data_IF_691480842503
#
_entry.id   IF_691480842503
#
_cell.length_a   1.000
_cell.length_b   1.000
_cell.length_c   1.000
_cell.angle_alpha   90.00
_cell.angle_beta   90.00
_cell.angle_gamma   90.00
#
_symmetry.space_group_name_H-M   'P 1'
#
loop_
_entity.id
_entity.type
_entity.pdbx_description
1 polymer ?
#
# COMPACT_ATOMS: atom_id res chain seq x y z
N UNK A 1 -58.59 -49.23 -57.84
CA UNK A 1 -57.38 -49.82 -57.04
C UNK A 1 -57.14 -48.17 -57.34
N UNK A 2 -57.04 -47.76 -55.73
CA UNK A 2 -56.57 -46.34 -55.26
C UNK A 2 -55.65 -46.89 -54.28
N UNK A 3 -54.39 -45.91 -54.86
CA UNK A 3 -53.47 -45.84 -54.21
C UNK A 3 -53.44 -44.78 -52.77
N UNK A 4 -52.54 -44.91 -51.55
CA UNK A 4 -52.98 -44.41 -50.63
C UNK A 4 -51.36 -43.77 -50.69
N UNK A 5 -51.20 -42.41 -50.52
CA UNK A 5 -49.58 -42.34 -50.31
C UNK A 5 -49.95 -41.51 -48.99
N UNK A 6 -49.04 -41.85 -48.14
CA UNK A 6 -49.22 -41.74 -46.72
C UNK A 6 -47.32 -40.89 -46.82
N UNK A 7 -48.19 -39.71 -45.84
CA UNK A 7 -47.03 -38.57 -45.94
C UNK A 7 -46.34 -38.37 -44.64
N UNK A 8 -45.02 -38.87 -44.49
CA UNK A 8 -44.52 -39.13 -43.03
C UNK A 8 -44.14 -37.52 -43.30
N UNK A 9 -44.36 -36.60 -41.80
CA UNK A 9 -43.73 -35.61 -41.55
C UNK A 9 -43.14 -35.53 -40.45
N UNK A 10 -41.36 -35.55 -40.94
CA UNK A 10 -40.61 -35.50 -39.40
C UNK A 10 -40.55 -33.89 -38.68
N UNK A 11 -41.20 -33.43 -37.91
CA UNK A 11 -40.30 -32.29 -36.90
C UNK A 11 -39.20 -32.90 -36.95
N UNK A 12 -38.61 -31.76 -37.24
CA UNK A 12 -36.66 -31.61 -36.26
C UNK A 12 -37.36 -30.83 -35.13
N UNK A 13 -36.75 -31.26 -34.33
CA UNK A 13 -36.71 -30.48 -32.94
C UNK A 13 -35.26 -29.67 -32.86
N UNK A 14 -35.35 -28.54 -33.21
CA UNK A 14 -33.95 -27.72 -33.29
C UNK A 14 -34.11 -27.54 -31.42
N UNK A 15 -32.63 -27.99 -30.48
CA UNK A 15 -32.88 -28.12 -29.27
C UNK A 15 -31.85 -26.52 -29.19
N UNK A 16 -32.35 -25.29 -28.74
CA UNK A 16 -31.39 -23.93 -28.44
C UNK A 16 -30.63 -24.48 -27.16
N UNK A 17 -29.24 -25.05 -26.79
CA UNK A 17 -28.86 -24.36 -26.25
C UNK A 17 -28.09 -23.57 -25.56
N UNK A 18 -28.92 -22.81 -24.70
CA UNK A 18 -28.22 -21.49 -23.99
C UNK A 18 -27.03 -21.54 -23.72
N UNK A 19 -26.26 -21.56 -24.02
CA UNK A 19 -24.91 -21.22 -23.93
C UNK A 19 -25.11 -19.98 -22.59
N UNK A 20 -25.42 -20.12 -21.24
CA UNK A 20 -25.11 -19.32 -20.08
C UNK A 20 -23.91 -18.95 -20.31
N UNK A 21 -23.36 -17.70 -20.34
CA UNK A 21 -21.75 -17.31 -19.80
C UNK A 21 -21.94 -16.68 -18.79
N UNK A 22 -21.57 -17.80 -17.28
CA UNK A 22 -21.50 -16.95 -16.89
C UNK A 22 -19.94 -16.43 -16.74
N UNK A 23 -20.29 -14.63 -16.52
CA UNK A 23 -19.64 -13.67 -16.19
C UNK A 23 -19.03 -13.73 -15.21
N UNK A 24 -18.21 -14.60 -14.59
CA UNK A 24 -17.53 -14.92 -13.14
C UNK A 24 -16.54 -13.18 -12.89
N UNK A 25 -17.30 -12.39 -12.09
CA UNK A 25 -16.46 -11.20 -11.55
C UNK A 25 -14.72 -11.99 -11.01
N UNK A 26 -13.76 -11.19 -11.91
CA UNK A 26 -12.90 -11.56 -11.21
C UNK A 26 -12.64 -11.18 -9.77
N UNK A 27 -11.75 -12.33 -9.22
CA UNK A 27 -12.10 -12.48 -7.16
C UNK A 27 -10.67 -10.92 -7.55
N UNK A 28 -12.06 -10.13 -5.77
CA UNK A 28 -11.10 -8.87 -5.58
C UNK A 28 -9.80 -9.06 -5.09
N UNK A 29 -9.00 -8.48 -4.63
CA UNK A 29 -7.71 -8.49 -4.36
C UNK A 29 -8.34 -8.04 -2.97
N UNK A 30 -7.97 -8.77 -1.86
CA UNK A 30 -7.75 -9.24 -0.64
C UNK A 30 -6.86 -8.07 0.13
N UNK A 31 -7.08 -6.56 0.41
CA UNK A 31 -5.86 -5.92 1.24
C UNK A 31 -6.15 -5.93 3.08
N UNK A 32 -5.10 -6.28 3.64
CA UNK A 32 -5.03 -5.82 5.13
C UNK A 32 -4.71 -4.42 5.12
N UNK A 33 -5.28 -3.21 6.18
CA UNK A 33 -5.15 -1.95 5.97
C UNK A 33 -4.75 -1.99 7.52
N UNK A 34 -3.65 -1.85 8.18
CA UNK A 34 -3.19 -1.71 9.48
C UNK A 34 -2.78 -0.55 9.88
N UNK A 35 -3.50 0.12 10.90
CA UNK A 35 -3.16 1.66 11.27
C UNK A 35 -3.19 1.61 13.18
N UNK A 36 -2.96 3.01 13.16
CA UNK A 36 -2.79 2.98 14.58
C UNK A 36 -1.17 3.32 14.93
N UNK A 37 -0.72 3.85 16.34
CA UNK A 37 0.23 4.49 16.72
C UNK A 37 0.05 5.18 17.80
N UNK A 38 1.48 6.35 17.78
CA UNK A 38 1.47 7.54 18.27
C UNK A 38 1.34 8.90 17.13
N UNK A 39 1.40 9.61 17.65
CA UNK A 39 1.83 11.53 17.34
C UNK A 39 0.78 11.49 15.99
N UNK A 40 -0.05 10.53 15.57
CA UNK A 40 -0.97 10.91 14.03
C UNK A 40 -2.58 10.91 14.77
N UNK A 41 -3.13 11.57 14.04
CA UNK A 41 -5.10 11.27 14.14
C UNK A 41 -5.17 10.36 12.90
N UNK A 42 -5.11 9.26 13.70
CA UNK A 42 -5.17 7.84 12.91
C UNK A 42 -6.71 7.45 12.54
N UNK A 43 -7.14 7.68 12.97
CA UNK A 43 -8.96 7.46 13.27
C UNK A 43 -9.49 8.37 12.41
N UNK A 44 -9.14 9.69 11.93
CA UNK A 44 -9.40 10.38 9.96
C UNK A 44 -8.57 10.18 9.45
N UNK A 45 -7.38 9.70 9.85
CA UNK A 45 -6.41 9.34 8.22
C UNK A 45 -7.03 7.58 7.85
N UNK A 46 -8.18 6.69 8.49
CA UNK A 46 -8.36 5.47 8.01
C UNK A 46 -9.14 6.04 7.44
N UNK A 47 -10.16 6.96 7.79
CA UNK A 47 -11.39 7.35 7.10
C UNK A 47 -11.02 8.30 5.75
N UNK A 48 -9.92 8.97 5.75
CA UNK A 48 -9.64 9.57 4.03
C UNK A 48 -8.77 8.58 3.43
N UNK A 49 -8.33 7.28 4.26
CA UNK A 49 -7.88 6.29 3.19
C UNK A 49 -8.49 5.47 2.81
N UNK A 50 -9.86 5.10 3.71
CA UNK A 50 -10.38 4.03 3.14
C UNK A 50 -11.79 4.65 1.74
N UNK A 51 -11.68 5.70 2.49
CA UNK A 51 -12.84 6.72 1.13
C UNK A 51 -12.03 7.04 -0.04
N UNK A 52 -11.40 7.25 0.13
CA UNK A 52 -10.24 8.06 -1.19
C UNK A 52 -9.81 6.31 -1.93
N UNK A 53 -9.08 5.58 -1.40
CA UNK A 53 -8.99 4.18 -2.42
C UNK A 53 -10.47 3.78 -2.80
N UNK A 54 -11.63 3.64 -1.69
CA UNK A 54 -12.90 2.82 -2.91
C UNK A 54 -13.62 3.57 -3.86
N UNK A 55 -12.80 5.02 -3.77
CA UNK A 55 -12.91 6.10 -5.08
C UNK A 55 -11.93 5.70 -5.99
N UNK A 56 -10.94 4.87 -6.04
CA UNK A 56 -9.74 5.45 -7.23
C UNK A 56 -9.92 3.63 -7.65
N UNK A 57 -10.15 2.71 -6.55
CA UNK A 57 -9.83 1.88 -6.85
C UNK A 57 -11.20 0.64 -6.77
N UNK A 58 -12.27 1.12 -6.45
CA UNK A 58 -13.73 1.10 -6.79
C UNK A 58 -13.37 -0.82 -5.95
N UNK A 59 -14.46 -1.31 -7.12
CA UNK A 59 -14.33 -2.72 -6.14
C UNK A 59 -13.70 -4.35 -6.72
N UNK A 60 -12.40 -3.40 -7.18
CA UNK A 60 -11.06 -4.22 -7.29
C UNK A 60 -10.83 -4.64 -5.65
N UNK A 61 -10.54 -4.10 -5.05
CA UNK A 61 -10.04 -4.25 -3.30
C UNK A 61 -11.35 -4.26 -2.65
N UNK A 62 -10.78 -5.79 -1.66
CA UNK A 62 -11.59 -5.77 -0.31
C UNK A 62 -10.89 -5.94 0.72
N UNK A 63 -10.75 -4.58 2.33
CA UNK A 63 -10.70 -3.92 2.93
C UNK A 63 -10.92 -5.12 4.04
N UNK A 64 -9.86 -5.41 4.71
CA UNK A 64 -9.84 -5.57 6.11
C UNK A 64 -9.12 -4.59 7.17
N UNK A 65 -9.87 -3.96 8.23
CA UNK A 65 -9.11 -3.22 8.58
C UNK A 65 -8.59 -3.46 10.64
N UNK A 66 -7.57 -3.53 10.66
CA UNK A 66 -6.77 -3.53 11.94
C UNK A 66 -6.23 -1.75 12.78
N UNK A 67 -7.12 -1.70 12.94
CA UNK A 67 -6.68 -0.27 13.89
C UNK A 67 -6.21 -0.46 15.18
N UNK A 68 -5.13 -0.75 15.73
CA UNK A 68 -4.85 -0.79 17.04
C UNK A 68 -3.75 0.37 17.85
N UNK A 69 -4.06 0.19 19.11
CA UNK A 69 -3.12 1.10 20.03
C UNK A 69 -2.79 2.42 20.06
N UNK A 70 -3.96 3.33 19.69
CA UNK A 70 -3.96 4.62 19.54
C UNK A 70 -2.95 5.46 20.67
N UNK A 71 -2.65 6.76 20.09
CA UNK A 71 -1.78 6.83 21.13
C UNK A 71 -0.83 5.99 22.06
N UNK A 72 -0.66 4.93 21.42
CA UNK A 72 0.09 3.72 22.24
C UNK A 72 1.35 3.22 21.74
N UNK A 73 2.28 4.43 21.26
CA UNK A 73 3.79 4.31 20.25
C UNK A 73 4.68 2.48 20.40
N UNK A 74 4.54 2.07 21.51
CA UNK A 74 4.84 0.75 21.96
C UNK A 74 4.13 -0.57 22.02
N UNK A 75 2.97 -0.22 21.38
CA UNK A 75 1.75 -1.41 21.21
C UNK A 75 2.28 -2.16 19.84
N UNK A 76 1.85 -3.56 20.70
CA UNK A 76 2.65 -4.51 19.17
C UNK A 76 1.17 -4.69 18.89
N UNK A 77 0.91 -5.03 17.51
CA UNK A 77 -0.35 -4.93 16.61
C UNK A 77 -0.42 -6.92 16.91
N UNK A 78 -1.92 -7.05 17.52
CA UNK A 78 -2.41 -8.87 17.84
C UNK A 78 -2.21 -9.04 16.43
N UNK A 79 -2.67 -9.02 15.52
CA UNK A 79 -2.39 -10.11 14.22
C UNK A 79 -1.03 -10.45 13.98
N UNK A 80 -0.22 -9.37 13.92
CA UNK A 80 1.30 -9.63 13.34
C UNK A 80 2.36 -10.71 14.54
N UNK A 81 1.61 -10.88 15.73
CA UNK A 81 2.15 -11.85 16.79
C UNK A 81 1.33 -13.07 16.22
N UNK A 82 0.72 -13.11 15.71
CA UNK A 82 0.48 -14.64 14.90
C UNK A 82 1.25 -15.52 14.07
N UNK A 83 1.41 -16.68 13.67
CA UNK A 83 2.31 -17.34 13.07
C UNK A 83 1.83 -17.25 11.40
N UNK A 84 2.33 -16.89 10.46
CA UNK A 84 1.97 -16.20 9.13
C UNK A 84 0.55 -15.24 8.78
N UNK A 85 0.77 -14.50 9.49
CA UNK A 85 -0.08 -13.45 9.75
C UNK A 85 0.01 -12.66 8.47
N UNK A 86 0.18 -12.68 7.79
CA UNK A 86 -0.53 -12.42 6.09
C UNK A 86 -1.29 -13.52 5.23
N UNK A 87 -1.47 -14.48 5.60
CA UNK A 87 -1.65 -15.34 5.15
C UNK A 87 -3.77 -15.26 4.78
N UNK A 88 -3.66 -15.43 3.00
CA UNK A 88 -5.26 -14.81 2.80
C UNK A 88 -5.24 -13.20 2.76
N UNK A 89 -4.43 -12.68 2.75
CA UNK A 89 -4.38 -11.39 2.08
C UNK A 89 -3.02 -11.24 0.70
N UNK A 90 -3.42 -10.72 0.32
CA UNK A 90 -2.72 -10.31 -1.43
C UNK A 90 -2.03 -9.02 -1.55
N UNK A 91 -2.29 -8.03 -0.40
CA UNK A 91 -1.60 -6.90 -0.11
C UNK A 91 -1.74 -6.38 1.36
N UNK A 92 -0.78 -6.00 1.97
CA UNK A 92 -0.90 -5.26 3.27
C UNK A 92 -0.42 -3.94 3.41
N UNK A 93 -1.22 -3.23 3.58
CA UNK A 93 -0.71 -1.52 3.80
C UNK A 93 -0.76 -1.27 5.30
N UNK A 94 0.56 -0.33 5.81
CA UNK A 94 0.39 0.12 7.09
C UNK A 94 0.58 1.85 6.89
N UNK A 95 -0.25 2.07 8.07
CA UNK A 95 -0.20 2.88 8.27
C UNK A 95 -0.46 3.24 9.90
N UNK A 96 1.13 3.19 9.78
CA UNK A 96 1.27 3.07 11.76
C UNK A 96 2.25 3.76 12.19
N UNK A 97 2.25 4.35 13.81
CA UNK A 97 3.35 5.07 14.01
C UNK A 97 4.37 4.14 15.83
N UNK A 98 3.93 2.96 15.60
CA UNK A 98 4.71 1.88 16.94
C UNK A 98 6.34 2.83 16.88
N UNK A 99 6.78 3.21 16.82
CA UNK A 99 8.34 4.05 17.16
C UNK A 99 8.73 3.40 18.14
N UNK A 100 8.32 3.22 19.54
CA UNK A 100 8.58 2.72 20.31
C UNK A 100 8.77 1.54 20.57
N UNK A 101 8.29 0.45 19.81
CA UNK A 101 8.08 -0.76 20.15
C UNK A 101 9.94 -0.83 20.39
N UNK A 102 9.79 -2.33 21.37
CA UNK A 102 11.65 -2.43 21.28
C UNK A 102 11.86 -3.64 21.27
N UNK A 103 11.25 -4.24 20.64
CA UNK A 103 11.34 -6.10 20.40
C UNK A 103 11.59 -6.86 19.27
N UNK A 104 13.17 -7.04 19.44
CA UNK A 104 13.77 -7.31 18.02
C UNK A 104 12.89 -8.58 17.44
N UNK A 105 12.68 -9.54 18.69
CA UNK A 105 12.21 -10.91 18.12
C UNK A 105 10.43 -11.19 16.93
N UNK A 106 9.80 -9.92 18.01
CA UNK A 106 8.81 -9.65 17.73
C UNK A 106 9.07 -9.19 16.20
N UNK A 107 9.82 -8.02 16.06
CA UNK A 107 10.21 -7.33 14.75
C UNK A 107 10.42 -8.47 13.29
N UNK A 108 11.40 -9.22 13.80
CA UNK A 108 12.16 -10.22 13.13
C UNK A 108 11.15 -11.23 12.25
N UNK A 109 10.46 -11.80 13.55
CA UNK A 109 8.83 -12.97 13.33
C UNK A 109 8.43 -11.84 12.09
N UNK A 110 7.56 -10.93 12.46
CA UNK A 110 6.49 -10.34 11.56
C UNK A 110 6.93 -9.98 10.60
N UNK A 111 8.24 -9.58 10.24
CA UNK A 111 9.09 -8.81 9.05
C UNK A 111 9.39 -10.42 8.22
N UNK A 112 9.47 -11.85 8.96
CA UNK A 112 9.85 -12.79 8.11
C UNK A 112 8.33 -13.34 7.79
N UNK A 113 7.85 -13.52 8.19
CA UNK A 113 6.09 -13.45 7.74
C UNK A 113 5.69 -12.83 6.72
N UNK A 114 6.24 -11.80 6.38
CA UNK A 114 5.77 -10.67 5.66
C UNK A 114 6.28 -11.04 4.28
N UNK A 115 7.32 -11.28 4.16
CA UNK A 115 7.99 -11.98 2.55
C UNK A 115 7.13 -12.53 2.03
N UNK A 116 7.18 -12.42 0.54
CA UNK A 116 6.27 -12.95 -0.16
C UNK A 116 4.74 -12.47 -0.41
N UNK A 117 4.62 -11.11 0.51
CA UNK A 117 3.11 -10.85 0.48
C UNK A 117 3.49 -9.28 -0.17
N UNK A 118 2.73 -8.63 -0.61
CA UNK A 118 3.71 -7.09 -1.08
C UNK A 118 2.90 -6.09 -0.24
N UNK A 119 3.87 -5.26 -0.49
CA UNK A 119 3.45 -4.03 1.16
C UNK A 119 3.15 -2.81 0.32
N UNK A 120 2.63 -2.18 0.95
CA UNK A 120 2.79 -0.26 1.49
C UNK A 120 2.86 0.07 2.34
N UNK A 121 3.65 1.33 2.75
CA UNK A 121 4.04 1.40 3.77
C UNK A 121 4.00 3.05 3.90
N UNK A 122 3.57 3.93 4.52
CA UNK A 122 2.76 5.37 4.78
C UNK A 122 3.50 6.13 5.43
N UNK A 123 4.03 7.26 5.06
CA UNK A 123 4.66 8.10 6.64
C UNK A 123 5.35 7.26 8.14
N UNK A 124 5.04 7.26 9.09
CA UNK A 124 5.36 6.54 10.11
C UNK A 124 5.39 5.31 10.51
N UNK A 125 4.73 4.67 9.19
CA UNK A 125 5.63 3.40 9.12
C UNK A 125 6.65 3.18 9.01
N UNK A 126 7.77 4.31 8.43
CA UNK A 126 9.08 3.88 7.83
C UNK A 126 9.49 4.16 8.91
N UNK A 127 8.81 4.80 10.19
CA UNK A 127 10.26 5.32 11.43
C UNK A 127 9.41 4.15 12.60
N UNK A 128 7.96 3.66 12.20
CA UNK A 128 8.21 2.07 13.55
C UNK A 128 9.08 1.32 13.34
N UNK A 129 9.43 0.46 14.71
CA UNK A 129 10.43 -0.19 15.30
C UNK A 129 11.65 -0.02 15.11
N UNK A 130 12.12 1.70 14.73
CA UNK A 130 13.30 2.31 15.28
C UNK A 130 14.30 1.56 16.40
N UNK A 131 13.38 1.81 17.29
CA UNK A 131 14.29 1.31 18.49
C UNK A 131 14.27 -0.10 18.80
N UNK A 132 13.91 -1.01 17.91
CA UNK A 132 14.18 -2.63 18.24
C UNK A 132 15.79 -3.16 17.92
N UNK A 133 16.49 -3.46 18.47
CA UNK A 133 17.96 -3.54 18.48
C UNK A 133 18.16 -5.45 18.02
N UNK A 134 18.31 -5.34 16.91
CA UNK A 134 18.63 -4.75 15.18
C UNK A 134 17.24 -4.27 15.02
N UNK A 135 17.03 -3.00 14.47
CA UNK A 135 16.02 -3.04 13.74
C UNK A 135 15.96 -3.27 12.27
N UNK A 136 16.83 -3.77 11.77
CA UNK A 136 17.79 -4.32 10.46
C UNK A 136 16.62 -4.92 9.49
N UNK A 137 15.84 -5.53 10.19
CA UNK A 137 15.13 -6.17 9.29
C UNK A 137 13.97 -5.68 8.59
N UNK A 138 13.41 -4.62 9.84
CA UNK A 138 12.33 -3.84 9.05
C UNK A 138 13.18 -2.55 8.07
N UNK A 139 14.00 -1.97 8.07
CA UNK A 139 15.14 -1.54 6.83
C UNK A 139 15.05 -2.37 5.42
N UNK A 140 15.55 -3.42 6.01
CA UNK A 140 16.08 -4.34 4.96
C UNK A 140 14.55 -4.45 4.29
N UNK A 141 13.57 -4.75 4.97
CA UNK A 141 12.11 -5.34 4.04
C UNK A 141 11.55 -3.37 3.39
N UNK A 142 11.75 -2.37 3.55
CA UNK A 142 11.24 -1.02 3.00
C UNK A 142 12.26 -0.63 2.54
N UNK A 143 13.26 -1.15 2.90
CA UNK A 143 14.61 -0.38 1.58
C UNK A 143 15.43 0.99 1.75
N UNK A 144 14.80 1.54 2.83
CA UNK A 144 15.27 2.72 3.80
C UNK A 144 15.14 3.07 5.07
N UNK A 145 16.63 3.98 5.72
CA UNK A 145 16.60 4.02 6.87
C UNK A 145 16.20 5.68 7.53
N UNK A 146 15.32 6.07 8.22
CA UNK A 146 14.70 7.73 8.72
C UNK A 146 14.62 6.86 10.28
N UNK A 147 15.59 7.61 10.78
CA UNK A 147 15.38 7.99 12.01
C UNK A 147 14.65 9.48 13.01
N UNK A 148 14.56 9.96 12.14
CA UNK A 148 14.06 11.73 12.51
C UNK A 148 13.93 12.30 11.07
N UNK A 149 13.09 13.36 11.42
CA UNK A 149 12.78 14.30 10.74
C UNK A 149 12.86 15.46 10.72
N UNK A 150 12.89 16.63 9.74
CA UNK A 150 13.18 17.97 10.14
C UNK A 150 11.56 18.59 11.03
N UNK A 151 11.72 19.95 11.04
CA UNK A 151 10.52 20.35 11.53
C UNK A 151 9.32 20.68 10.70
N UNK A 152 7.93 20.15 11.22
CA UNK A 152 6.83 20.31 10.33
C UNK A 152 6.62 21.78 9.03
N UNK A 153 6.59 21.37 8.17
CA UNK A 153 6.17 22.09 6.97
C UNK A 153 6.10 22.01 6.00
N UNK A 154 5.34 23.05 5.30
CA UNK A 154 4.70 22.34 3.34
C UNK A 154 6.31 22.58 2.47
N UNK A 155 6.20 22.03 1.78
CA UNK A 155 7.45 21.70 0.74
C UNK A 155 7.36 20.85 -0.24
N UNK A 156 8.45 21.45 -1.59
CA UNK A 156 7.91 20.76 -2.63
C UNK A 156 8.55 19.73 -3.00
N UNK A 157 7.87 19.06 -3.47
CA UNK A 157 8.62 17.59 -4.34
C UNK A 157 7.98 16.97 -5.61
N UNK A 158 9.72 17.04 -5.81
CA UNK A 158 10.34 16.74 -7.16
C UNK A 158 9.66 15.47 -7.54
N UNK A 159 8.95 14.92 -8.67
CA UNK A 159 8.89 13.67 -9.55
C UNK A 159 10.52 13.29 -10.10
N UNK A 160 11.02 12.58 -9.81
CA UNK A 160 12.23 12.13 -10.20
C UNK A 160 12.19 10.60 -11.10
N UNK A 161 10.85 10.26 -11.82
CA UNK A 161 10.49 8.92 -12.44
C UNK A 161 9.63 9.14 -12.95
N UNK A 162 9.37 10.20 -14.10
CA UNK A 162 8.10 10.27 -14.85
C UNK A 162 7.67 9.74 -15.78
N UNK A 163 8.58 8.62 -16.09
CA UNK A 163 8.09 7.20 -16.86
C UNK A 163 7.73 5.73 -16.20
N UNK A 164 7.89 6.20 -14.69
CA UNK A 164 6.85 5.18 -13.74
C UNK A 164 5.92 5.31 -13.89
N UNK A 165 5.20 4.25 -13.96
CA UNK A 165 3.75 4.07 -13.79
C UNK A 165 2.86 4.63 -12.99
N UNK A 166 3.42 4.15 -11.50
CA UNK A 166 3.25 4.75 -10.08
C UNK A 166 3.57 6.65 -10.17
N UNK A 167 3.82 7.18 -10.95
CA UNK A 167 4.30 8.88 -11.25
C UNK A 167 3.51 9.21 -12.70
N UNK A 168 2.52 8.34 -13.26
CA UNK A 168 1.89 9.01 -14.73
C UNK A 168 1.41 10.22 -14.92
N UNK A 169 0.50 10.64 -13.52
CA UNK A 169 -0.70 11.64 -13.06
C UNK A 169 0.30 12.25 -11.96
N UNK A 170 1.36 12.12 -11.61
CA UNK A 170 2.02 13.12 -10.42
C UNK A 170 2.57 14.39 -11.07
N UNK A 171 2.65 15.39 -10.91
CA UNK A 171 2.96 16.57 -11.97
C UNK A 171 4.67 16.48 -11.40
N UNK A 172 5.47 17.62 -12.22
CA UNK A 172 6.78 17.71 -12.28
C UNK A 172 7.40 18.21 -10.84
N UNK A 173 6.54 18.76 -10.17
CA UNK A 173 6.83 19.33 -8.88
C UNK A 173 5.59 19.54 -8.28
N UNK A 174 5.29 18.68 -7.06
CA UNK A 174 3.93 18.77 -5.91
C UNK A 174 4.06 19.86 -4.57
N UNK A 175 3.37 21.28 -4.07
CA UNK A 175 3.78 21.71 -2.98
C UNK A 175 2.93 20.84 -1.76
N UNK A 176 3.65 20.22 -1.24
CA UNK A 176 3.07 19.37 0.30
C UNK A 176 2.56 20.02 0.87
N UNK A 177 1.31 20.12 1.13
CA UNK A 177 0.93 21.04 1.72
C UNK A 177 1.31 21.64 3.64
N UNK A 178 1.64 20.44 4.44
CA UNK A 178 1.95 20.35 5.83
C UNK A 178 2.22 19.25 6.57
N UNK A 179 3.60 18.56 6.15
CA UNK A 179 4.37 17.60 6.00
C UNK A 179 5.67 17.72 7.44
N UNK A 180 5.92 15.93 7.49
CA UNK A 180 7.61 15.85 7.95
C UNK A 180 8.37 15.77 6.78
N UNK A 181 9.54 16.46 6.99
CA UNK A 181 10.40 15.57 5.86
C UNK A 181 11.68 14.56 6.46
N UNK A 182 11.13 13.50 6.16
CA UNK A 182 11.99 12.45 6.55
C UNK A 182 13.25 12.47 6.11
N UNK A 183 14.51 12.36 6.99
CA UNK A 183 15.61 12.05 6.66
C UNK A 183 15.94 11.33 6.61
N UNK A 184 16.82 10.83 5.49
CA UNK A 184 17.05 9.35 5.17
C UNK A 184 18.02 9.33 5.47
N UNK A 185 18.64 8.15 6.42
CA UNK A 185 20.28 8.18 6.54
C UNK A 185 21.01 7.10 6.50
N UNK A 186 20.10 6.20 5.55
CA UNK A 186 20.66 4.86 5.12
C UNK A 186 19.88 4.11 3.50
N UNK A 187 20.57 3.77 3.27
CA UNK A 187 19.62 3.02 1.65
C UNK A 187 19.91 2.01 1.91
N UNK A 188 18.70 0.91 1.73
CA UNK A 188 19.65 -0.89 1.81
C UNK A 188 18.52 -1.55 0.87
N UNK A 189 19.59 -1.83 0.03
CA UNK A 189 19.26 -2.61 -0.92
C UNK A 189 19.27 -1.86 -1.98
N UNK A 190 18.61 -1.99 -3.14
CA UNK A 190 18.18 -1.42 -4.49
C UNK A 190 16.80 -1.26 -4.88
N UNK A 191 16.31 0.29 -4.39
CA UNK A 191 15.40 1.34 -4.66
C UNK A 191 14.96 1.94 -5.43
N UNK A 192 13.98 1.91 -6.38
CA UNK A 192 13.92 3.08 -7.20
C UNK A 192 13.01 4.14 -6.35
N UNK A 193 13.91 5.18 -6.53
CA UNK A 193 13.41 6.49 -6.05
C UNK A 193 12.46 7.08 -7.52
N UNK A 194 11.32 7.27 -6.49
CA UNK A 194 9.60 7.83 -7.35
C UNK A 194 9.62 9.59 -7.27
N UNK A 195 10.14 10.09 -6.39
CA UNK A 195 10.19 11.66 -5.68
C UNK A 195 10.67 11.56 -4.24
N UNK A 196 11.35 12.78 -4.61
CA UNK A 196 12.34 13.61 -3.50
C UNK A 196 11.59 14.69 -3.36
N UNK A 197 12.31 15.14 -1.94
CA UNK A 197 12.16 16.84 -1.51
C UNK A 197 12.96 17.52 -0.43
N UNK A 198 13.48 18.42 -1.22
CA UNK A 198 15.16 19.12 -0.33
C UNK A 198 14.56 19.57 1.20
N UNK A 199 15.69 18.72 2.02
CA UNK A 199 16.08 19.51 3.30
C UNK A 199 16.62 20.31 3.89
N UNK A 200 15.80 21.52 4.29
CA UNK A 200 16.37 22.84 4.99
C UNK A 200 17.27 22.75 5.96
N UNK A 201 17.12 21.67 6.76
CA UNK A 201 17.83 21.59 8.05
C UNK A 201 19.58 20.80 7.77
N UNK A 202 18.92 20.10 6.58
CA UNK A 202 20.33 18.83 6.17
C UNK A 202 21.14 19.21 4.81
N UNK A 203 20.05 20.41 4.40
CA UNK A 203 20.64 20.98 3.17
C UNK A 203 20.68 19.83 1.77
N UNK A 204 20.26 18.41 1.82
CA UNK A 204 20.62 17.61 1.40
C UNK A 204 19.03 17.77 0.62
N UNK A 205 18.87 16.40 -0.53
CA UNK A 205 17.30 15.69 -1.01
C UNK A 205 17.67 14.41 -0.26
N UNK A 206 16.48 14.08 -0.31
CA UNK A 206 16.05 13.04 0.25
C UNK A 206 14.98 12.47 -0.61
N UNK A 207 15.09 11.23 -0.55
CA UNK A 207 13.55 9.91 -1.25
C UNK A 207 12.60 10.01 -0.44
N UNK A 208 11.65 10.62 -0.72
CA UNK A 208 10.21 10.50 -0.27
C UNK A 208 9.30 9.83 -0.48
N UNK A 209 9.13 9.36 -2.04
CA UNK A 209 8.46 7.99 -2.30
C UNK A 209 9.64 7.21 -3.10
N UNK A 210 8.83 5.75 -3.18
CA UNK A 210 10.20 4.86 -3.71
C UNK A 210 8.88 3.34 -3.64
N UNK A 211 10.13 2.93 -4.84
CA UNK A 211 9.58 0.88 -4.97
C UNK A 211 10.82 0.68 -4.65
N UNK A 212 10.47 -0.79 -4.03
CA UNK A 212 11.60 -1.73 -3.20
C UNK A 212 11.04 -3.17 -3.83
N UNK A 213 12.02 -4.27 -4.40
CA UNK A 213 11.61 -5.44 -4.48
C UNK A 213 12.77 -6.33 -4.27
N UNK A 214 12.02 -7.12 -3.23
CA UNK A 214 13.01 -8.10 -2.60
C UNK A 214 12.43 -9.29 -2.20
N UNK A 215 13.08 -10.70 -2.26
CA UNK A 215 12.98 -11.98 -1.85
C UNK A 215 11.24 -11.97 -2.57
N UNK A 216 11.20 -11.82 -3.58
CA UNK A 216 9.29 -12.09 -4.55
C UNK A 216 8.53 -11.15 -3.91
N UNK A 217 8.80 -9.90 -2.76
CA UNK A 217 8.15 -9.02 -2.30
C UNK A 217 7.89 -7.99 -3.18
N UNK A 218 7.24 -7.03 -3.48
CA UNK A 218 7.00 -5.87 -3.49
C UNK A 218 6.69 -4.70 -2.88
N UNK A 219 6.86 -3.58 -2.46
CA UNK A 219 7.24 -2.52 -1.61
C UNK A 219 6.87 -1.37 -2.11
N UNK A 220 6.01 -0.46 -1.98
CA UNK A 220 6.33 0.92 -2.49
C UNK A 220 5.80 1.66 -1.15
N UNK A 221 6.59 2.55 -1.26
CA UNK A 221 6.78 3.64 0.38
C UNK A 221 6.39 4.62 0.33
N UNK A 222 6.10 5.92 1.35
CA UNK A 222 6.16 7.30 1.57
C UNK A 222 6.64 7.79 2.65
N UNK A 223 7.32 8.41 2.66
CA UNK A 223 7.44 8.89 3.91
C UNK A 223 6.25 10.54 4.14
N UNK A 224 5.54 10.45 3.29
CA UNK A 224 4.78 11.48 2.96
C UNK A 224 3.38 11.30 3.73
N UNK A 225 2.67 12.03 4.38
CA UNK A 225 1.23 11.59 4.89
C UNK A 225 1.61 11.86 6.71
N UNK A 226 1.67 13.09 7.20
CA UNK A 226 2.03 13.27 8.52
C UNK A 226 0.67 13.88 9.12
N UNK A 227 0.34 14.74 8.14
CA UNK A 227 -1.63 15.30 8.43
C UNK A 227 -1.75 14.92 7.73
N UNK A 228 -3.86 15.16 8.15
CA UNK A 228 -5.14 14.82 7.61
C UNK A 228 -5.20 15.95 6.26
N UNK A 229 -4.13 16.99 5.77
CA UNK A 229 -4.17 17.74 5.12
C UNK A 229 -3.92 17.12 3.66
N UNK A 230 -2.82 16.44 4.07
CA UNK A 230 -1.85 15.40 2.73
C UNK A 230 -2.77 14.66 2.63
N UNK A 231 -3.50 13.80 3.18
CA UNK A 231 -4.43 12.65 3.22
C UNK A 231 -6.03 13.41 2.38
N UNK A 232 -6.44 14.42 2.56
CA UNK A 232 -7.37 15.03 1.43
C UNK A 232 -6.99 15.67 0.23
N UNK A 233 -5.60 15.29 -0.05
CA UNK A 233 -4.87 16.09 -1.51
C UNK A 233 -5.20 14.57 -2.57
N UNK A 234 -5.73 15.33 -3.61
CA UNK A 234 -5.99 14.09 -4.94
C UNK A 234 -5.04 13.57 -5.31
N UNK A 235 -3.52 14.42 -5.28
CA UNK A 235 -1.87 13.89 -5.64
C UNK A 235 -1.81 13.09 -4.69
N UNK A 236 -2.06 13.33 -3.71
CA UNK A 236 -1.18 11.99 -2.61
C UNK A 236 -2.16 10.61 -2.78
N UNK A 237 -3.70 11.04 -2.82
CA UNK A 237 -4.43 9.62 -2.80
C UNK A 237 -4.76 9.16 -4.18
N UNK A 238 -4.08 9.45 -5.05
CA UNK A 238 -3.65 8.66 -6.88
C UNK A 238 -2.54 8.44 -6.76
N UNK A 239 -1.28 8.73 -6.29
CA UNK A 239 0.10 7.88 -5.63
C UNK A 239 -0.19 7.47 -4.99
N UNK A 240 -1.13 7.04 -3.74
CA UNK A 240 -0.80 5.83 -2.99
C UNK A 240 -2.07 4.73 -3.85
N UNK A 241 -3.46 5.09 -4.62
CA UNK A 241 -3.47 4.17 -5.58
C UNK A 241 -2.86 3.40 -6.47
N UNK A 242 -1.91 4.31 -7.17
CA UNK A 242 -1.37 3.49 -7.98
C UNK A 242 -0.37 3.22 -7.44
N UNK A 243 0.77 2.87 -6.38
CA UNK A 243 1.38 2.27 -5.66
C UNK A 243 0.57 1.08 -4.98
N UNK A 244 -0.55 1.04 -4.54
CA UNK A 244 -1.03 0.08 -4.26
C UNK A 244 -1.67 -1.14 -5.50
N UNK A 245 -1.99 -0.66 -6.98
CA UNK A 245 -2.04 -1.35 -7.72
C UNK A 245 -0.41 -1.87 -8.27
N UNK A 246 0.44 -0.96 -8.30
CA UNK A 246 1.83 -1.44 -9.04
C UNK A 246 2.03 -3.08 -7.59
N UNK A 247 1.93 -2.33 -6.25
CA UNK A 247 2.37 -3.23 -5.24
C UNK A 247 1.64 -5.11 -5.57
N UNK A 248 0.23 -4.94 -5.82
CA UNK A 248 -0.78 -6.00 -6.41
C UNK A 248 -0.40 -6.63 -7.58
N UNK A 249 0.50 -5.60 -8.71
CA UNK A 249 0.42 -6.30 -9.99
C UNK A 249 -0.56 -6.46 -10.75
N UNK A 250 -1.40 -4.76 -10.65
CA UNK A 250 -2.17 -4.47 -11.48
C UNK A 250 -1.66 -2.85 -12.13
N UNK A 251 -0.06 -2.23 -12.24
CA UNK A 251 -0.32 -1.53 -12.71
C UNK A 251 1.26 -1.86 -14.02
#
# INVERSE_FOLDING_TARGET
MRHLLTSCLLFALVSLTLFSCSSSQPDKIKALYITGGGWHDYETQEDLFINGMNERLGDEFEWTIVHEGDKQPDHQISIMQEENWTEGYDLVVHNTGFGRVNDAEFVKSFVEDHYGTPAVLIHSAIQSYRYSEPATPWFEFMGQQSMWHEAQRGFEVENVATDHPIMEDFPETWQNPDDELYVVEEVWGDITPLARAYGVETEEYHTVTWTHETDDTRIFATTLGHTNQVFETDIFLDTLANGIRWAAGKL
#
